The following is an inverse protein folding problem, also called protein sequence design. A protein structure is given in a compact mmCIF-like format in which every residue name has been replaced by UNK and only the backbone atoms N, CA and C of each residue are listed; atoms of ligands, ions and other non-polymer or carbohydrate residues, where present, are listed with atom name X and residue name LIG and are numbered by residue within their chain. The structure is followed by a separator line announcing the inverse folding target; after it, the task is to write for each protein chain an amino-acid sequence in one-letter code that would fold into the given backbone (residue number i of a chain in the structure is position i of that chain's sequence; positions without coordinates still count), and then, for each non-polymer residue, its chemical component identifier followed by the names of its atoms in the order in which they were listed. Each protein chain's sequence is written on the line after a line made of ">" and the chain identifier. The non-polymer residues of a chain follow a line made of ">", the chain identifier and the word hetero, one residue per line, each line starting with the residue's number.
data_IF_013813547011
#
_entry.id   IF_013813547011
#
_cell.length_a   1.000
_cell.length_b   1.000
_cell.length_c   1.000
_cell.angle_alpha   90.00
_cell.angle_beta   90.00
_cell.angle_gamma   90.00
#
_symmetry.space_group_name_H-M   'P 1'
#
loop_
_entity.id
_entity.type
_entity.pdbx_description
1 polymer ?
#
# COMPACT_ATOMS: atom_id res chain seq x y z
N UNK A 1 23.86 11.19 16.51
CA UNK A 1 23.08 9.99 16.33
C UNK A 1 21.73 10.47 15.44
N UNK A 2 21.48 9.68 14.47
CA UNK A 2 19.72 9.91 13.71
C UNK A 2 18.65 9.80 15.09
N UNK A 3 18.15 10.53 14.94
CA UNK A 3 16.21 10.37 15.88
C UNK A 3 15.86 9.43 16.00
N UNK A 4 15.81 9.04 14.44
CA UNK A 4 14.83 7.61 13.89
C UNK A 4 15.40 6.20 14.19
N UNK A 5 16.48 6.68 14.68
CA UNK A 5 16.61 4.98 14.92
C UNK A 5 16.58 5.09 16.64
N UNK A 6 16.28 5.70 17.39
CA UNK A 6 16.10 5.81 18.89
C UNK A 6 14.24 5.44 18.99
N UNK A 7 13.10 5.75 17.75
CA UNK A 7 12.32 5.44 18.24
C UNK A 7 11.62 3.82 18.28
N UNK A 8 10.60 3.47 19.37
CA UNK A 8 10.25 2.71 19.19
C UNK A 8 9.55 2.74 18.08
N UNK A 9 8.64 0.93 17.79
CA UNK A 9 7.72 0.49 16.84
C UNK A 9 6.22 0.98 16.60
N UNK A 10 5.89 1.89 18.03
CA UNK A 10 4.86 2.65 18.25
C UNK A 10 5.03 3.94 17.76
N UNK A 11 6.14 4.78 18.62
CA UNK A 11 6.79 6.05 17.76
C UNK A 11 6.80 5.88 16.28
N UNK A 12 7.15 5.17 15.66
CA UNK A 12 7.44 4.90 14.12
C UNK A 12 5.79 5.07 13.43
N UNK A 13 4.99 4.33 13.72
CA UNK A 13 3.18 4.47 14.13
C UNK A 13 3.04 5.93 13.84
N UNK A 14 3.31 6.08 15.07
CA UNK A 14 2.41 8.13 15.25
C UNK A 14 2.72 8.55 14.79
N UNK A 15 4.52 8.49 14.07
CA UNK A 15 5.21 9.53 13.23
C UNK A 15 4.44 9.33 11.63
N UNK A 16 4.15 8.22 11.05
CA UNK A 16 3.73 7.62 9.97
C UNK A 16 2.21 8.02 10.27
N UNK A 17 1.11 8.13 11.23
CA UNK A 17 0.07 8.70 11.29
C UNK A 17 -0.01 10.32 10.98
N UNK A 18 1.58 11.05 11.48
CA UNK A 18 1.43 12.07 11.25
C UNK A 18 1.37 12.75 9.63
N UNK A 19 1.02 11.79 8.72
CA UNK A 19 1.51 12.06 7.23
C UNK A 19 -0.52 12.51 6.86
N UNK A 20 -1.10 12.40 7.92
CA UNK A 20 -2.94 12.54 7.90
C UNK A 20 -3.19 13.99 8.64
N UNK A 21 -2.38 14.16 8.62
CA UNK A 21 -2.45 16.04 10.06
C UNK A 21 -2.40 16.97 8.61
N UNK A 22 -2.30 16.46 6.89
CA UNK A 22 -1.74 17.50 6.54
C UNK A 22 -0.64 18.53 6.70
N UNK A 23 0.48 18.67 7.10
CA UNK A 23 1.65 18.48 7.65
C UNK A 23 2.17 20.33 6.58
N UNK A 24 2.09 21.31 7.62
CA UNK A 24 2.25 22.87 7.12
C UNK A 24 4.13 22.87 6.89
N UNK A 25 4.42 23.97 6.03
CA UNK A 25 5.76 24.29 5.50
C UNK A 25 6.42 25.11 7.34
N UNK A 26 7.39 24.84 7.77
CA UNK A 26 7.64 24.91 9.03
C UNK A 26 7.60 24.65 10.36
N UNK A 27 6.40 23.61 10.11
CA UNK A 27 6.11 22.90 11.22
C UNK A 27 7.25 22.45 11.97
N UNK A 28 7.02 22.36 13.22
CA UNK A 28 7.85 21.47 14.16
C UNK A 28 7.22 20.09 14.49
N UNK A 29 7.78 19.01 14.23
CA UNK A 29 7.09 17.69 14.35
C UNK A 29 7.90 16.79 15.32
N UNK A 30 7.09 16.37 16.29
CA UNK A 30 7.26 15.70 17.23
C UNK A 30 6.79 14.45 17.76
N UNK A 31 7.09 13.76 17.96
CA UNK A 31 6.95 12.17 18.52
C UNK A 31 7.12 11.64 19.79
N UNK A 32 6.08 11.76 20.59
CA UNK A 32 6.67 11.59 22.00
C UNK A 32 7.09 12.56 22.78
N UNK A 33 8.33 12.73 23.12
CA UNK A 33 9.71 12.97 23.49
C UNK A 33 10.57 13.38 22.48
N UNK A 34 10.69 12.97 21.26
CA UNK A 34 11.44 12.92 20.35
C UNK A 34 11.26 14.41 19.70
N UNK A 35 12.19 14.88 18.78
CA UNK A 35 12.21 16.03 18.13
C UNK A 35 12.52 15.80 16.72
N UNK A 36 11.53 15.53 15.65
CA UNK A 36 12.26 14.98 14.69
C UNK A 36 12.62 15.77 13.39
N UNK A 37 11.68 16.88 13.82
CA UNK A 37 12.56 18.25 12.88
C UNK A 37 11.63 19.25 12.40
N UNK A 38 11.95 19.98 11.74
CA UNK A 38 10.78 20.69 10.78
C UNK A 38 10.39 20.28 9.47
N UNK A 39 9.39 20.88 9.07
CA UNK A 39 8.75 20.75 7.64
C UNK A 39 9.27 21.33 6.67
N UNK A 40 10.31 20.76 5.47
CA UNK A 40 10.86 21.41 4.99
C UNK A 40 10.21 21.33 3.68
N UNK A 41 9.10 20.46 3.31
CA UNK A 41 8.52 20.35 2.00
C UNK A 41 7.25 19.43 2.07
N UNK A 42 6.42 20.00 1.94
CA UNK A 42 4.97 19.49 1.46
C UNK A 42 4.41 19.27 0.14
N UNK A 43 4.15 18.40 -0.53
CA UNK A 43 4.28 17.95 -1.93
C UNK A 43 2.55 17.75 -1.87
N UNK A 44 1.87 18.15 -2.94
CA UNK A 44 0.45 18.05 -3.25
C UNK A 44 0.55 17.48 -4.88
N UNK A 45 0.74 16.85 -5.29
CA UNK A 45 0.28 16.21 -6.75
C UNK A 45 -1.33 16.21 -7.33
N UNK A 46 -0.83 16.80 -8.94
CA UNK A 46 -2.63 16.22 -9.09
C UNK A 46 -2.89 14.79 -9.41
N UNK A 47 -1.60 13.88 -9.27
CA UNK A 47 -2.24 12.92 -9.42
C UNK A 47 -2.32 11.94 -8.35
N UNK A 48 -2.54 13.10 -6.74
CA UNK A 48 -3.29 12.37 -5.90
C UNK A 48 -1.86 12.17 -5.23
N UNK A 49 -0.57 11.86 -5.59
CA UNK A 49 0.62 12.04 -4.67
C UNK A 49 0.57 12.74 -3.67
N UNK A 50 0.82 12.18 -1.93
CA UNK A 50 0.90 13.03 -0.72
C UNK A 50 2.04 13.15 -0.42
N UNK A 51 2.76 14.20 0.10
CA UNK A 51 4.40 13.53 0.65
C UNK A 51 4.59 14.61 1.46
N UNK A 52 5.06 14.41 2.65
CA UNK A 52 5.98 15.01 3.24
C UNK A 52 7.50 14.98 3.58
N UNK A 53 8.10 15.94 4.37
CA UNK A 53 9.72 15.79 4.07
C UNK A 53 9.87 16.63 5.70
N UNK A 54 10.31 15.89 6.51
CA UNK A 54 10.68 16.70 7.50
C UNK A 54 12.09 16.46 8.05
N UNK A 55 12.93 17.41 7.92
CA UNK A 55 14.00 17.73 8.21
C UNK A 55 15.05 17.90 9.48
N UNK A 56 15.73 17.79 10.05
CA UNK A 56 16.93 18.46 11.04
C UNK A 56 18.64 18.15 10.03
N UNK A 57 19.28 18.51 11.46
CA UNK A 57 20.51 18.56 10.98
C UNK A 57 21.63 17.47 10.72
N UNK A 58 20.99 16.14 10.59
CA UNK A 58 21.45 15.05 9.93
C UNK A 58 20.37 14.40 9.30
N UNK A 59 19.67 13.86 9.06
CA UNK A 59 18.61 13.16 8.76
C UNK A 59 17.27 14.38 8.04
N UNK A 60 16.83 13.31 7.16
CA UNK A 60 15.20 13.81 6.44
C UNK A 60 15.00 12.27 6.57
N UNK A 61 13.29 12.95 7.01
CA UNK A 61 12.01 11.70 6.87
C UNK A 61 10.93 12.37 6.18
N UNK A 62 11.06 11.27 5.10
CA UNK A 62 9.89 11.37 3.80
C UNK A 62 9.00 10.95 4.42
N UNK A 63 7.63 11.18 4.58
CA UNK A 63 6.36 10.74 5.02
C UNK A 63 5.60 10.59 3.65
N UNK A 64 5.05 9.23 3.01
CA UNK A 64 4.35 9.10 2.11
C UNK A 64 2.92 8.92 2.06
N UNK A 65 1.88 9.71 1.80
CA UNK A 65 0.59 9.97 2.58
C UNK A 65 -0.13 8.98 2.12
N UNK A 66 -0.69 8.37 2.61
CA UNK A 66 -2.32 7.45 2.05
C UNK A 66 -3.91 7.86 1.51
N UNK A 67 -4.40 7.00 0.91
CA UNK A 67 -5.54 7.90 0.65
C UNK A 67 -6.64 8.40 2.33
N UNK A 68 -7.17 9.66 1.73
CA UNK A 68 -7.65 10.29 2.87
C UNK A 68 -9.17 9.62 3.00
N UNK A 69 -10.29 9.05 2.30
CA UNK A 69 -11.33 8.59 2.65
C UNK A 69 -11.23 7.44 3.80
N UNK A 70 -10.38 7.30 3.94
CA UNK A 70 -10.20 6.36 5.78
C UNK A 70 -10.25 6.73 7.14
N UNK A 71 -10.26 8.05 7.30
CA UNK A 71 -10.12 8.50 8.40
C UNK A 71 -11.54 9.24 8.63
N UNK A 72 -12.36 10.08 7.71
CA UNK A 72 -13.76 10.47 7.58
C UNK A 72 -14.99 9.79 7.39
N UNK A 73 -15.05 8.85 6.11
CA UNK A 73 -15.89 8.32 5.89
C UNK A 73 -16.40 7.28 7.25
N UNK A 74 -18.01 7.20 6.54
CA UNK A 74 -18.78 5.97 7.34
C UNK A 74 -18.35 4.60 6.58
N UNK A 75 -18.53 3.19 6.60
CA UNK A 75 -18.15 2.08 6.41
C UNK A 75 -18.15 1.67 4.84
N UNK A 76 -19.35 2.56 4.17
CA UNK A 76 -19.66 2.67 3.07
C UNK A 76 -18.62 3.59 2.34
N UNK A 77 -19.27 4.84 2.53
CA UNK A 77 -17.87 5.51 2.13
C UNK A 77 -16.37 5.19 1.90
N UNK A 78 -15.78 4.89 2.77
CA UNK A 78 -14.75 4.32 2.96
C UNK A 78 -14.09 3.21 1.76
N UNK A 79 -15.31 2.62 1.37
CA UNK A 79 -15.25 1.05 1.13
C UNK A 79 -14.94 1.95 -0.42
N UNK A 80 -15.52 2.19 -0.59
CA UNK A 80 -16.28 3.37 -1.98
C UNK A 80 -15.41 4.20 -2.69
N UNK A 81 -14.82 5.31 -1.48
CA UNK A 81 -13.41 5.68 -2.35
C UNK A 81 -12.22 5.16 -1.95
N UNK A 82 -11.82 4.12 -0.72
CA UNK A 82 -10.32 3.25 -0.92
C UNK A 82 -10.95 2.42 -2.61
N UNK A 83 -11.68 2.08 -2.69
CA UNK A 83 -11.72 1.28 -3.63
C UNK A 83 -11.63 1.88 -5.40
N UNK A 84 -12.36 3.22 -5.12
CA UNK A 84 -12.08 4.01 -6.58
C UNK A 84 -10.46 4.19 -6.61
N UNK A 85 -10.00 4.64 -5.57
CA UNK A 85 -8.65 4.67 -5.13
C UNK A 85 -7.50 3.92 -5.84
N UNK A 86 -7.57 2.62 -5.11
CA UNK A 86 -6.56 1.65 -4.56
C UNK A 86 -7.05 0.60 -5.60
N UNK A 87 -8.20 0.51 -6.25
CA UNK A 87 -8.49 -1.17 -6.88
C UNK A 87 -7.87 -0.60 -8.25
N UNK A 88 -7.83 0.39 -8.76
CA UNK A 88 -7.37 0.40 -10.19
C UNK A 88 -5.85 0.29 -10.11
N UNK A 89 -4.72 0.53 -9.03
CA UNK A 89 -3.96 0.19 -8.76
C UNK A 89 -3.87 -1.36 -8.23
N UNK A 90 -3.90 -2.16 -7.63
CA UNK A 90 -4.49 -3.14 -7.26
C UNK A 90 -4.64 -3.83 -8.12
N UNK A 91 -5.49 -3.86 -9.27
CA UNK A 91 -6.24 -4.47 -10.63
C UNK A 91 -4.96 -3.65 -11.80
N UNK A 92 -3.83 -3.10 -11.98
CA UNK A 92 -3.00 -3.21 -12.38
C UNK A 92 -2.14 -3.64 -11.86
N UNK A 93 -2.32 -4.10 -10.89
CA UNK A 93 -1.03 -5.39 -9.87
C UNK A 93 -1.37 -6.66 -10.57
N UNK A 94 -2.71 -6.60 -10.69
CA UNK A 94 -3.18 -8.42 -10.44
C UNK A 94 -3.55 -8.33 -11.81
N UNK A 95 -4.00 -7.88 -13.07
CA UNK A 95 -3.89 -8.41 -14.49
C UNK A 95 -2.68 -8.50 -15.58
N UNK A 96 -1.46 -7.65 -14.43
CA UNK A 96 0.02 -7.98 -15.27
C UNK A 96 0.03 -7.10 -16.02
N UNK A 97 -0.67 -6.06 -16.73
CA UNK A 97 -0.23 -5.24 -17.24
C UNK A 97 0.75 -3.87 -16.74
N UNK A 98 1.39 -4.02 -18.09
CA UNK A 98 2.64 -2.96 -17.22
C UNK A 98 2.62 -1.41 -16.98
N UNK A 99 1.45 -1.24 -16.84
CA UNK A 99 0.99 0.44 -16.98
C UNK A 99 1.42 1.18 -15.71
N UNK A 100 2.45 1.43 -15.35
CA UNK A 100 2.63 1.58 -13.91
C UNK A 100 1.69 3.16 -13.74
N UNK A 101 1.28 2.94 -12.63
CA UNK A 101 0.10 4.64 -12.13
C UNK A 101 1.16 5.55 -12.81
N UNK A 102 0.46 7.19 -12.81
CA UNK A 102 1.43 8.50 -12.81
C UNK A 102 2.19 8.33 -11.05
N UNK A 103 1.49 7.92 -10.01
CA UNK A 103 1.25 8.72 -8.57
C UNK A 103 2.70 7.95 -8.39
N UNK A 104 2.79 6.63 -8.80
CA UNK A 104 4.06 5.56 -8.53
C UNK A 104 5.03 6.56 -8.85
N UNK A 105 5.35 7.04 -10.35
CA UNK A 105 6.04 7.40 -10.88
C UNK A 105 6.47 8.93 -10.16
N UNK A 106 5.50 9.86 -10.00
CA UNK A 106 6.18 10.84 -9.12
C UNK A 106 6.19 10.82 -7.80
N UNK A 107 6.12 9.46 -7.08
CA UNK A 107 6.73 9.79 -5.56
C UNK A 107 8.44 9.28 -6.29
N UNK A 108 8.72 8.17 -7.01
CA UNK A 108 9.84 7.74 -7.67
C UNK A 108 10.53 9.00 -8.17
N UNK A 109 10.36 9.92 -8.33
CA UNK A 109 10.90 11.27 -9.06
C UNK A 109 11.20 11.87 -7.69
N UNK A 110 10.08 12.46 -6.97
CA UNK A 110 10.07 13.15 -5.74
C UNK A 110 11.31 12.47 -4.65
N UNK A 111 11.36 11.32 -4.51
CA UNK A 111 12.22 10.91 -3.80
C UNK A 111 13.93 10.76 -4.45
N UNK A 112 13.92 10.97 -5.34
CA UNK A 112 15.42 11.29 -5.83
C UNK A 112 15.61 12.83 -5.94
N UNK A 113 14.29 13.97 -6.54
CA UNK A 113 14.91 15.12 -6.29
C UNK A 113 15.15 15.83 -4.96
N UNK A 114 14.21 14.70 -3.63
CA UNK A 114 14.50 15.40 -2.15
C UNK A 114 15.87 14.70 -1.95
N UNK A 115 16.44 13.34 -1.79
CA UNK A 115 17.45 13.24 -1.41
C UNK A 115 18.81 14.06 -2.37
N UNK A 116 18.77 14.33 -3.40
CA UNK A 116 19.79 15.69 -3.82
C UNK A 116 19.84 17.20 -3.46
N UNK A 117 18.53 17.37 -2.74
CA UNK A 117 18.05 18.61 -2.55
C UNK A 117 18.50 18.57 -0.76
N UNK A 118 19.19 17.53 -0.08
CA UNK A 118 19.80 17.11 1.13
C UNK A 118 21.20 16.44 0.66
N UNK A 119 22.14 17.06 0.29
CA UNK A 119 23.66 15.63 0.07
C UNK A 119 23.88 16.07 1.69
N UNK A 120 24.37 14.84 1.62
CA UNK A 120 25.31 14.12 2.86
C UNK A 120 24.06 13.86 3.87
N UNK A 121 22.62 14.06 3.89
CA UNK A 121 21.24 13.36 4.91
C UNK A 121 21.24 12.19 4.90
N UNK A 122 21.47 11.50 6.18
CA UNK A 122 20.47 10.19 5.96
C UNK A 122 19.10 10.36 6.22
N UNK A 123 18.65 8.95 4.77
CA UNK A 123 16.73 9.12 4.71
C UNK A 123 16.18 7.90 5.49
N UNK A 124 15.29 8.83 6.10
CA UNK A 124 14.09 7.36 6.80
C UNK A 124 12.64 7.92 5.55
N UNK A 125 11.92 6.66 5.67
CA UNK A 125 11.34 6.76 4.54
C UNK A 125 9.53 6.13 5.29
N UNK A 126 8.67 6.96 5.51
CA UNK A 126 7.55 5.88 6.29
C UNK A 126 6.73 6.22 4.93
N UNK A 127 5.36 5.25 5.16
CA UNK A 127 4.48 5.37 4.30
C UNK A 127 3.35 4.05 4.93
N UNK A 128 1.95 4.79 4.56
CA UNK A 128 0.87 3.74 5.20
C UNK A 128 -0.11 3.69 3.71
N UNK A 129 -0.48 2.37 3.41
CA UNK A 129 -1.65 1.80 2.46
C UNK A 129 -0.75 2.16 1.43
N UNK A 130 -1.96 3.10 0.48
CA UNK A 130 -1.20 3.34 -0.77
C UNK A 130 0.45 4.46 -0.84
N UNK A 131 0.50 5.36 0.46
CA UNK A 131 1.80 5.81 0.78
C UNK A 131 2.64 4.86 0.62
N UNK A 132 2.72 3.03 1.68
CA UNK A 132 3.64 2.24 1.70
C UNK A 132 3.68 1.82 -0.11
N UNK A 133 2.71 1.55 -0.79
CA UNK A 133 3.04 1.17 -2.14
C UNK A 133 4.21 2.61 -2.97
N UNK A 134 3.79 4.19 -2.60
CA UNK A 134 4.40 4.88 -3.22
C UNK A 134 5.54 4.78 -2.74
N UNK A 135 6.30 4.51 -1.18
CA UNK A 135 7.53 4.12 -1.07
C UNK A 135 7.94 3.40 -1.71
N UNK A 136 7.33 2.00 -2.12
CA UNK A 136 7.94 0.83 -2.34
C UNK A 136 8.51 0.94 -3.67
N UNK A 137 7.50 1.83 -4.80
CA UNK A 137 8.22 1.88 -6.05
C UNK A 137 9.01 3.23 -6.25
N UNK A 138 9.11 4.37 -5.03
CA UNK A 138 10.43 5.12 -4.89
C UNK A 138 11.35 4.93 -4.91
N UNK A 139 11.79 3.51 -3.51
CA UNK A 139 12.45 2.78 -3.09
C UNK A 139 13.01 1.96 -4.28
N UNK A 140 12.51 1.47 -5.49
CA UNK A 140 13.28 1.05 -6.69
C UNK A 140 13.51 1.37 -7.55
N UNK A 141 13.35 2.41 -7.37
CA UNK A 141 13.58 3.68 -8.34
C UNK A 141 14.71 4.89 -7.99
N UNK A 142 15.32 4.30 -6.68
CA UNK A 142 16.20 5.03 -6.37
C UNK A 142 17.61 4.88 -6.50
N UNK A 143 17.78 6.03 -6.98
CA UNK A 143 19.49 6.44 -7.29
C UNK A 143 20.79 6.51 -6.27
N UNK A 144 20.49 6.90 -5.45
CA UNK A 144 21.13 6.76 -3.63
C UNK A 144 20.90 6.01 -2.86
N UNK A 145 20.80 4.54 -3.51
CA UNK A 145 19.84 3.14 -2.20
C UNK A 145 21.23 3.72 -0.87
N UNK A 146 22.35 4.12 -0.95
CA UNK A 146 23.28 4.53 -0.13
C UNK A 146 23.14 5.24 1.20
N UNK A 147 21.76 6.01 1.15
CA UNK A 147 21.51 7.46 1.69
C UNK A 147 20.04 6.84 2.85
N UNK A 148 19.70 5.91 2.05
CA UNK A 148 18.87 5.32 2.38
C UNK A 148 19.07 4.14 3.86
N UNK A 149 18.42 4.88 5.44
CA UNK A 149 19.26 4.41 6.79
C UNK A 149 17.88 3.23 6.50
N UNK A 150 16.52 3.45 6.63
CA UNK A 150 15.64 2.60 7.08
C UNK A 150 14.25 3.44 6.35
N UNK A 151 13.15 2.17 5.71
CA UNK A 151 11.82 2.21 5.06
C UNK A 151 11.34 1.56 5.97
N UNK A 152 9.80 2.22 6.52
CA UNK A 152 8.86 1.44 7.73
C UNK A 152 7.60 1.77 6.76
N UNK A 153 6.96 0.72 6.09
CA UNK A 153 5.90 0.53 5.38
C UNK A 153 5.11 -0.13 5.91
N UNK A 154 3.85 0.19 6.17
CA UNK A 154 2.57 -0.02 6.93
C UNK A 154 1.47 -0.74 5.55
N UNK A 155 0.82 -1.70 5.61
CA UNK A 155 -0.36 -1.91 4.98
C UNK A 155 -0.25 -1.94 4.00
N UNK A 156 0.68 -2.00 3.19
CA UNK A 156 0.95 -1.39 1.86
C UNK A 156 0.52 -2.97 0.97
N UNK A 157 -0.05 -3.18 -0.04
CA UNK A 157 0.06 -4.11 -1.32
C UNK A 157 1.54 -4.28 -2.15
N UNK A 158 2.19 -5.16 -1.12
CA UNK A 158 3.62 -5.53 -1.82
C UNK A 158 3.34 -5.36 -4.02
N UNK A 159 4.40 -4.66 -3.95
CA UNK A 159 4.57 -4.10 -5.61
C UNK A 159 5.71 -5.09 -6.60
N UNK A 160 5.89 -5.80 -5.95
CA UNK A 160 7.32 -6.68 -6.54
C UNK A 160 7.03 -7.41 -8.03
N UNK A 161 5.80 -8.16 -8.26
CA UNK A 161 5.56 -8.33 -9.72
C UNK A 161 5.21 -7.64 -10.84
N UNK A 162 5.28 -5.90 -10.12
CA UNK A 162 5.52 -4.83 -11.28
C UNK A 162 7.17 -4.03 -11.37
N UNK A 163 7.75 -4.60 -10.95
CA UNK A 163 9.25 -4.29 -10.83
C UNK A 163 9.49 -5.16 -12.05
N UNK A 164 10.86 -4.25 -12.70
CA UNK A 164 11.41 -4.74 -13.66
C UNK A 164 12.49 -5.65 -13.61
N UNK A 165 13.83 -6.45 -13.56
CA UNK A 165 14.97 -7.16 -13.29
C UNK A 165 16.06 -5.57 -12.62
N UNK A 166 15.91 -4.17 -13.31
CA UNK A 166 16.86 -3.32 -12.94
C UNK A 166 16.15 -3.10 -11.27
N UNK A 167 15.17 -2.76 -11.56
CA UNK A 167 14.17 -2.27 -9.93
C UNK A 167 14.40 -3.43 -8.96
N UNK A 168 14.28 -4.52 -9.18
CA UNK A 168 14.50 -5.59 -8.22
C UNK A 168 15.97 -5.65 -7.77
N UNK A 169 16.77 -5.33 -8.32
CA UNK A 169 18.07 -5.28 -8.09
C UNK A 169 18.56 -4.24 -7.60
N UNK A 170 17.78 -3.37 -7.95
CA UNK A 170 18.22 -2.37 -6.53
C UNK A 170 17.53 -2.35 -5.45
N UNK A 171 16.58 -3.13 -5.38
CA UNK A 171 16.07 -3.11 -4.03
C UNK A 171 16.50 -4.38 -2.82
N UNK A 172 17.32 -5.09 -3.64
CA UNK A 172 17.55 -6.44 -3.41
C UNK A 172 18.83 -5.98 -2.38
N UNK A 173 19.60 -4.75 -3.10
CA UNK A 173 20.82 -3.63 -2.57
C UNK A 173 20.04 -3.52 -1.09
N UNK A 174 19.29 -3.18 -0.64
CA UNK A 174 18.90 -2.31 0.25
C UNK A 174 17.55 -2.87 1.01
N UNK A 175 17.48 -4.35 0.57
CA UNK A 175 16.37 -5.40 1.29
C UNK A 175 16.48 -5.15 3.20
N UNK A 176 17.65 -5.29 4.05
CA UNK A 176 17.90 -5.30 5.19
C UNK A 176 17.20 -3.69 5.61
N UNK A 177 16.87 -2.82 5.04
CA UNK A 177 16.34 -1.51 5.25
C UNK A 177 15.08 -1.38 5.40
N UNK A 178 14.51 -2.18 4.38
CA UNK A 178 13.10 -1.80 4.28
C UNK A 178 12.18 -2.67 5.05
N UNK A 179 11.56 -1.99 5.83
CA UNK A 179 10.02 -3.18 6.64
C UNK A 179 9.07 -2.77 6.12
N UNK A 180 8.34 -4.13 5.73
CA UNK A 180 7.24 -4.03 5.27
C UNK A 180 6.36 -4.80 6.19
N UNK A 181 5.05 -4.01 6.91
CA UNK A 181 4.14 -4.80 7.93
C UNK A 181 3.18 -4.79 7.48
N UNK A 182 2.68 -5.92 7.67
CA UNK A 182 1.30 -6.56 6.52
C UNK A 182 0.48 -7.39 7.96
N UNK A 183 -0.88 -6.91 8.36
CA UNK A 183 -1.95 -7.51 8.98
C UNK A 183 -2.20 -7.99 8.40
N UNK A 184 -2.65 -9.80 8.85
CA UNK A 184 -3.37 -10.72 7.65
C UNK A 184 -4.77 -10.33 7.98
N UNK A 185 -5.53 -10.06 9.18
CA UNK A 185 -7.02 -9.14 9.19
C UNK A 185 -6.83 -7.76 8.39
N UNK A 186 -6.12 -7.55 7.91
CA UNK A 186 -6.07 -5.78 6.71
C UNK A 186 -6.96 -6.49 5.27
N UNK A 187 -8.14 -6.75 5.59
CA UNK A 187 -8.22 -6.43 3.67
C UNK A 187 -7.54 -5.90 2.66
N UNK A 188 -6.96 -5.17 2.99
CA UNK A 188 -6.19 -4.51 1.86
C UNK A 188 -4.75 -4.75 1.82
N UNK A 189 -4.19 -5.70 2.51
CA UNK A 189 -3.33 -6.57 2.33
C UNK A 189 -3.38 -7.74 1.67
N UNK A 190 -4.53 -8.69 1.49
CA UNK A 190 -5.09 -9.56 1.22
C UNK A 190 -4.71 -9.69 -0.37
N UNK A 191 -3.74 -10.56 -1.01
CA UNK A 191 -3.26 -10.52 -2.29
C UNK A 191 -1.93 -10.87 -2.62
N UNK A 192 -0.92 -10.51 -2.00
CA UNK A 192 0.82 -11.13 -2.34
C UNK A 192 1.06 -10.86 -0.74
N UNK A 193 1.04 -11.48 0.30
CA UNK A 193 1.80 -11.71 1.64
C UNK A 193 2.48 -13.18 0.90
N UNK A 194 2.29 -14.01 0.04
CA UNK A 194 3.02 -15.31 -0.10
C UNK A 194 4.37 -15.32 -0.56
N UNK A 195 5.12 -14.46 -0.72
CA UNK A 195 6.47 -14.41 -1.72
C UNK A 195 7.41 -14.01 -1.27
N UNK A 196 8.48 -14.58 -1.82
CA UNK A 196 10.11 -14.10 -1.08
C UNK A 196 10.51 -12.70 -1.98
N UNK A 197 9.43 -12.63 -3.04
CA UNK A 197 9.48 -11.80 -4.10
C UNK A 197 8.78 -10.49 -3.17
N UNK A 198 9.28 -9.93 -2.74
CA UNK A 198 8.67 -8.44 -2.12
C UNK A 198 10.09 -7.60 -1.75
N UNK A 199 9.24 -6.21 -1.90
CA UNK A 199 10.46 -5.06 -1.95
C UNK A 199 10.65 -4.80 -0.59
N UNK A 200 11.76 -5.46 0.01
CA UNK A 200 12.34 -5.36 1.64
C UNK A 200 11.89 -6.58 2.29
N UNK A 201 11.93 -7.01 3.52
CA UNK A 201 11.43 -7.77 4.44
C UNK A 201 10.09 -7.92 5.40
N UNK A 202 9.33 -8.75 5.08
CA UNK A 202 8.30 -8.94 5.50
C UNK A 202 8.42 -8.58 7.38
N UNK A 203 7.49 -8.01 7.52
CA UNK A 203 7.28 -8.08 9.12
C UNK A 203 6.02 -8.06 9.32
N UNK A 204 5.20 -9.72 9.87
CA UNK A 204 4.31 -10.37 10.23
C UNK A 204 3.62 -9.77 11.09
N UNK A 205 2.49 -9.17 11.52
CA UNK A 205 2.00 -8.57 12.62
C UNK A 205 0.90 -8.69 13.17
N UNK A 206 1.65 -9.31 14.74
CA UNK A 206 0.73 -10.42 15.81
C UNK A 206 -0.76 -9.08 15.86
N UNK A 207 -1.56 -9.28 15.44
CA UNK A 207 -2.43 -8.47 15.62
C UNK A 207 -4.09 -9.21 16.15
N UNK A 208 -4.66 -8.44 16.62
CA UNK A 208 -6.22 -8.58 16.96
C UNK A 208 -7.19 -8.59 15.96
N UNK A 209 -7.55 -9.60 15.77
CA UNK A 209 -9.17 -9.30 14.62
C UNK A 209 -10.02 -8.68 15.23
N UNK A 210 -10.65 -6.99 14.38
CA UNK A 210 -11.32 -6.25 14.68
C UNK A 210 -12.61 -6.30 13.51
N UNK A 211 -13.66 -6.30 14.40
CA UNK A 211 -14.97 -6.39 13.20
C UNK A 211 -15.00 -5.24 12.12
N UNK A 212 -14.52 -4.01 12.55
CA UNK A 212 -14.16 -2.64 12.03
C UNK A 212 -12.85 -2.78 10.70
N UNK A 213 -13.01 -3.48 9.64
CA UNK A 213 -12.46 -3.32 8.90
C UNK A 213 -11.05 -2.21 8.48
N UNK A 214 -11.84 -1.09 8.37
CA UNK A 214 -11.15 0.54 8.48
C UNK A 214 -10.30 0.72 9.45
N UNK A 215 -10.79 0.27 10.72
CA UNK A 215 -10.28 0.39 12.10
C UNK A 215 -8.90 -0.59 11.78
N UNK A 216 -9.33 -1.41 11.59
CA UNK A 216 -7.74 -3.07 11.12
C UNK A 216 -7.08 -2.42 10.49
N UNK A 217 -7.20 -1.70 8.71
CA UNK A 217 -6.29 -1.01 8.16
C UNK A 217 -5.55 0.23 8.91
N UNK A 218 -6.34 1.02 10.09
CA UNK A 218 -5.61 2.11 10.44
C UNK A 218 -4.66 1.76 11.92
N UNK A 219 -3.88 0.81 11.75
CA UNK A 219 -3.40 -0.06 12.96
C UNK A 219 -3.96 -0.39 14.14
N UNK A 220 -5.69 -0.64 13.67
CA UNK A 220 -6.32 -0.57 15.18
C UNK A 220 -6.16 -2.05 15.96
N UNK A 221 -5.39 -2.97 15.01
CA UNK A 221 -5.23 -4.38 15.45
C UNK A 221 -3.89 -4.55 15.84
N UNK A 222 -2.93 -3.66 16.03
CA UNK A 222 -1.87 -3.91 16.50
C UNK A 222 -1.54 -3.75 17.97
N UNK A 223 -0.72 -4.78 18.21
CA UNK A 223 -0.40 -4.79 19.27
C UNK A 223 0.93 -4.32 20.21
N UNK A 224 1.59 -4.06 21.35
CA UNK A 224 3.04 -3.47 21.55
C UNK A 224 3.49 -4.27 22.74
N UNK A 225 4.59 -4.31 23.06
CA UNK A 225 4.93 -4.55 24.40
C UNK A 225 5.21 -3.36 24.85
N UNK A 226 5.25 -3.56 26.70
CA UNK A 226 5.93 -2.71 27.41
C UNK A 226 6.97 -1.85 26.60
N UNK A 227 7.76 -2.07 26.22
CA UNK A 227 9.24 -1.14 25.53
C UNK A 227 8.30 -0.26 24.46
N UNK A 228 7.25 -0.97 23.70
CA UNK A 228 6.71 -0.30 22.75
C UNK A 228 7.32 -0.92 21.18
N UNK A 229 7.23 -1.89 21.22
CA UNK A 229 7.86 -2.64 20.28
C UNK A 229 6.73 -3.27 19.53
N UNK A 230 6.16 -3.41 18.57
CA UNK A 230 5.14 -4.42 18.04
C UNK A 230 5.65 -5.63 17.67
N UNK A 231 4.27 -6.32 18.15
CA UNK A 231 4.40 -7.54 18.35
C UNK A 231 4.25 -8.34 16.44
N UNK A 232 4.97 -9.18 16.63
CA UNK A 232 5.28 -9.72 15.50
C UNK A 232 5.09 -11.34 14.99
N UNK A 233 4.43 -11.82 14.64
CA UNK A 233 4.26 -13.35 13.91
C UNK A 233 5.85 -13.85 13.88
N UNK A 234 5.85 -15.15 13.82
CA UNK A 234 7.15 -16.15 13.37
C UNK A 234 6.32 -15.84 12.12
N UNK A 235 7.86 -16.41 11.11
CA UNK A 235 6.77 -16.77 9.64
C UNK A 235 7.49 -18.29 9.59
N UNK A 236 6.65 -18.93 9.93
CA UNK A 236 6.82 -20.47 9.74
C UNK A 236 6.08 -21.12 9.02
N UNK A 237 6.12 -22.33 8.62
CA UNK A 237 5.72 -23.08 7.95
C UNK A 237 4.17 -23.24 7.94
N UNK A 238 3.67 -23.49 8.96
CA UNK A 238 2.09 -22.87 8.46
C UNK A 238 1.78 -22.01 8.33
N UNK A 239 2.37 -20.64 8.37
CA UNK A 239 2.20 -19.28 8.00
C UNK A 239 2.12 -19.37 6.60
N UNK A 240 3.26 -19.61 5.88
CA UNK A 240 3.49 -20.17 4.40
C UNK A 240 2.42 -20.94 4.03
N UNK A 241 2.05 -21.78 4.54
CA UNK A 241 1.06 -23.11 4.01
C UNK A 241 -0.47 -21.70 3.87
N UNK A 242 -0.74 -20.92 4.94
CA UNK A 242 -2.15 -20.36 5.03
C UNK A 242 -1.63 -19.65 4.08
N UNK A 243 -0.77 -18.55 3.77
CA UNK A 243 -0.32 -17.75 3.00
C UNK A 243 -0.34 -18.30 1.55
N UNK A 244 0.22 -19.22 1.13
CA UNK A 244 0.05 -19.81 -0.07
C UNK A 244 -1.39 -20.60 -0.69
N UNK A 245 -2.04 -20.52 0.56
CA UNK A 245 -3.58 -21.21 0.20
C UNK A 245 -4.40 -19.94 -0.11
N UNK A 246 -4.19 -19.11 0.32
CA UNK A 246 -4.78 -17.57 0.10
C UNK A 246 -4.43 -17.21 -1.12
N UNK A 247 -3.22 -17.39 -1.46
CA UNK A 247 -2.28 -17.05 -2.83
C UNK A 247 -3.42 -18.45 -4.16
N UNK A 248 -3.16 -19.16 -3.78
CA UNK A 248 -4.03 -20.30 -4.74
C UNK A 248 -5.58 -20.08 -5.18
N UNK A 249 -6.22 -19.85 -3.84
CA UNK A 249 -7.60 -19.00 -4.13
C UNK A 249 -7.69 -17.97 -4.94
N UNK A 250 -6.99 -16.49 -4.51
CA UNK A 250 -6.72 -15.69 -5.57
C UNK A 250 -6.47 -15.61 -6.86
N UNK A 251 -5.72 -16.89 -7.31
CA UNK A 251 -5.21 -16.94 -8.37
C UNK A 251 -6.65 -17.54 -9.11
N UNK A 252 -7.35 -18.76 -8.45
CA UNK A 252 -8.56 -19.21 -9.53
C UNK A 252 -8.93 -17.93 -9.75
N UNK A 253 -9.31 -18.13 -11.20
CA UNK A 253 -9.98 -16.82 -12.15
C UNK A 253 -11.71 -16.47 -10.86
N UNK A 254 -12.19 -17.58 -10.96
CA UNK A 254 -13.59 -17.11 -10.77
C UNK A 254 -13.48 -16.75 -9.03
N UNK A 255 -12.27 -16.98 -8.10
CA UNK A 255 -12.18 -16.33 -6.55
C UNK A 255 -11.80 -14.65 -6.99
N UNK A 256 -10.84 -14.70 -7.82
CA UNK A 256 -10.55 -13.53 -7.93
C UNK A 256 -11.68 -12.52 -8.61
N UNK A 257 -12.51 -12.91 -9.39
CA UNK A 257 -13.82 -12.36 -9.28
C UNK A 257 -14.37 -12.39 -8.14
N UNK A 258 -14.80 -13.09 -7.59
CA UNK A 258 -15.98 -13.17 -6.25
C UNK A 258 -15.10 -12.04 -5.46
N UNK A 259 -14.10 -12.11 -5.77
CA UNK A 259 -13.06 -11.38 -4.63
C UNK A 259 -13.41 -9.46 -4.85
N UNK A 260 -13.19 -9.45 -6.07
CA UNK A 260 -13.80 -8.23 -6.78
C UNK A 260 -14.98 -8.07 -6.99
N UNK A 261 -16.11 -8.80 -6.80
CA UNK A 261 -17.60 -8.78 -6.93
C UNK A 261 -17.83 -8.40 -5.36
N UNK A 262 -17.13 -8.78 -4.42
CA UNK A 262 -17.20 -9.06 -2.63
C UNK A 262 -16.41 -7.88 -2.42
N UNK A 263 -15.61 -7.24 -3.49
CA UNK A 263 -15.32 -5.87 -2.87
C UNK A 263 -16.14 -4.55 -3.73
N UNK A 264 -17.08 -5.04 -5.20
CA UNK A 264 -17.43 -3.65 -5.27
C UNK A 264 -19.57 -3.96 -5.28
N UNK A 265 -19.52 -4.18 -4.40
CA UNK A 265 -20.97 -4.13 -4.33
C UNK A 265 -21.69 -2.58 -4.04
N UNK A 266 -21.42 -2.47 -5.34
CA UNK A 266 -22.61 -1.20 -5.80
C UNK A 266 -22.61 -0.45 -7.24
N UNK A 267 -23.75 -0.73 -7.55
CA UNK A 267 -23.76 -0.86 -9.50
C UNK A 267 -22.77 0.26 -9.66
N UNK A 268 -22.61 1.24 -9.35
CA UNK A 268 -21.37 1.95 -10.21
C UNK A 268 -19.81 1.54 -10.34
N UNK A 269 -19.67 0.65 -9.15
CA UNK A 269 -18.50 -0.12 -9.96
C UNK A 269 -18.51 -1.11 -10.60
N UNK A 270 -19.66 -1.79 -10.90
CA UNK A 270 -20.03 -3.03 -11.47
C UNK A 270 -19.52 -2.19 -13.32
N UNK A 271 -20.21 -0.79 -13.37
CA UNK A 271 -20.25 -0.10 -14.70
C UNK A 271 -18.83 0.54 -14.96
N UNK A 272 -18.12 0.72 -13.67
CA UNK A 272 -16.82 0.90 -14.19
C UNK A 272 -15.47 0.15 -14.31
N UNK A 273 -15.69 -1.14 -14.10
CA UNK A 273 -15.56 -2.35 -14.32
C UNK A 273 -15.58 -2.86 -15.57
N UNK A 274 -16.77 -2.64 -16.18
CA UNK A 274 -17.37 -3.27 -17.43
C UNK A 274 -16.74 -2.68 -18.62
N UNK A 275 -16.97 -1.10 -18.33
CA UNK A 275 -16.46 -0.19 -19.30
C UNK A 275 -14.78 -0.24 -19.30
N UNK A 276 -14.39 -0.41 -18.39
CA UNK A 276 -12.84 -0.90 -18.60
C UNK A 276 -12.55 -2.25 -19.25
N UNK A 277 -13.41 -2.80 -19.03
CA UNK A 277 -13.14 -4.17 -19.53
C UNK A 277 -14.01 -4.49 -21.00
N UNK A 278 -14.78 -3.57 -21.00
CA UNK A 278 -15.57 -3.67 -22.77
C UNK A 278 -14.16 -2.71 -23.54
N UNK A 279 -13.48 -2.08 -22.99
CA UNK A 279 -11.81 -0.94 -23.56
C UNK A 279 -10.86 -2.10 -23.41
N UNK A 280 -10.90 -3.38 -22.94
CA UNK A 280 -10.01 -3.99 -22.67
C UNK A 280 -10.04 -5.14 -23.57
N UNK A 281 -11.19 -6.10 -23.87
CA UNK A 281 -11.46 -6.95 -24.84
C UNK A 281 -11.40 -5.97 -26.00
N UNK A 282 -11.87 -4.41 -26.56
CA UNK A 282 -11.17 -4.10 -28.00
C UNK A 282 -10.39 -4.04 -28.09
N UNK A 283 -9.32 -3.85 -26.95
CA UNK A 283 -7.59 -3.53 -27.80
C UNK A 283 -6.86 -4.94 -27.53
N UNK A 284 -7.09 -6.08 -26.82
CA UNK A 284 -6.47 -7.26 -27.18
C UNK A 284 -7.53 -8.13 -27.34
N UNK A 285 -7.95 -8.83 -28.24
CA UNK A 285 -9.10 -9.95 -28.39
C UNK A 285 -8.87 -11.02 -28.47
N UNK A 286 -7.43 -11.43 -28.58
CA UNK A 286 -7.31 -13.27 -28.32
C UNK A 286 -6.33 -13.65 -27.17
N UNK A 287 -6.88 -12.76 -26.39
CA UNK A 287 -6.02 -13.32 -24.68
C UNK A 287 -6.78 -14.82 -24.13
N UNK A 288 -6.10 -15.31 -23.94
CA UNK A 288 -6.60 -16.98 -23.57
C UNK A 288 -6.89 -17.38 -22.08
N UNK A 289 -7.14 -15.77 -21.67
CA UNK A 289 -8.49 -15.81 -20.02
C UNK A 289 -9.63 -15.06 -20.51
N UNK A 290 -9.70 -14.79 -21.88
CA UNK A 290 -11.27 -14.17 -21.66
C UNK A 290 -12.65 -15.17 -21.28
N UNK A 291 -12.26 -16.34 -21.67
CA UNK A 291 -13.25 -17.26 -21.80
C UNK A 291 -13.91 -17.67 -20.37
N UNK A 292 -13.00 -17.16 -19.28
CA UNK A 292 -13.57 -17.90 -18.07
C UNK A 292 -13.77 -16.37 -17.19
N UNK A 293 -13.26 -14.77 -17.94
CA UNK A 293 -14.21 -13.68 -17.09
C UNK A 293 -15.31 -13.04 -17.65
N UNK A 294 -15.40 -13.95 -18.80
CA UNK A 294 -17.08 -13.75 -19.86
C UNK A 294 -18.13 -14.12 -18.98
N UNK A 295 -17.84 -15.34 -18.41
CA UNK A 295 -18.73 -16.65 -17.57
C UNK A 295 -19.40 -15.41 -16.38
N UNK A 296 -18.47 -14.81 -15.91
CA UNK A 296 -18.47 -13.92 -14.78
C UNK A 296 -19.87 -12.90 -14.76
N UNK A 297 -19.89 -12.02 -16.31
CA UNK A 297 -21.18 -11.54 -16.38
C UNK A 297 -22.32 -11.80 -17.46
N UNK A 298 -22.48 -13.26 -17.71
CA UNK A 298 -22.97 -13.55 -18.67
C UNK A 298 -24.63 -14.86 -18.09
N UNK A 299 -24.13 -14.57 -16.34
CA UNK A 299 -25.51 -14.97 -15.29
C UNK A 299 -26.19 -13.65 -15.33
N UNK A 300 -27.19 -13.61 -16.66
CA UNK A 300 -28.59 -12.32 -16.73
C UNK A 300 -29.48 -13.36 -16.26
N UNK A 301 -29.74 -14.12 -15.28
CA UNK A 301 -31.01 -14.98 -15.22
C UNK A 301 -31.58 -14.47 -13.43
N UNK A 302 -32.02 -13.41 -13.01
CA UNK A 302 -32.64 -13.17 -11.72
C UNK A 302 -33.79 -12.06 -11.91
N UNK A 303 -34.66 -11.86 -13.18
CA UNK A 303 -36.01 -11.31 -12.83
C UNK A 303 -37.05 -12.32 -13.12
N UNK A 304 -37.52 -12.97 -12.65
CA UNK A 304 -38.46 -13.59 -13.03
C UNK A 304 -39.32 -13.01 -12.31
N UNK A 305 -40.33 -12.19 -12.74
CA UNK A 305 -41.45 -11.15 -11.95
C UNK A 305 -42.70 -12.02 -11.25
N UNK A 306 -42.81 -11.68 -10.15
CA UNK A 306 -44.11 -12.54 -9.46
C UNK A 306 -44.34 -10.68 -9.08
N UNK A 307 -45.47 -10.01 -8.80
CA UNK A 307 -47.09 -10.63 -9.56
C UNK A 307 -47.61 -9.25 -10.32
N UNK A 308 -48.94 -9.64 -10.54
CA UNK A 308 -49.50 -8.89 -10.51
C UNK A 308 -50.05 -7.82 -11.95
N UNK A 309 -50.34 -8.48 -13.21
CA UNK A 309 -51.65 -8.21 -13.72
C UNK A 309 -51.97 -8.72 -15.01
#
# INVERSE_FOLDING_TARGET
>A
MDINKQLTDYDRIQLTKKAYDELELGEQVKVGNFHIGTVVKSVYAEDGMRAFVIANSNEITILFKGSYGFVRGNPQTWRDEWLRTNLPILLALLIRERKIPSQLKTAAHFLNKTILQFPHAHVYIYGHSLGSINAQYALANCRHPERIIAAYLYEGTNIWLLLNQNQRSRVAKIRSKIFNYVDIYDPVTLGITATHHMVGKLQYVDSVPLNNPIKQHMWGGYQFDKNGKLKLRPIDEAFLTESQNEHKLLTKSNDLANLVERMGQKNEFKKLAEEKFHTLRNKFPDHKGWGKLSGLFDNTSFMKDKDDE
#
